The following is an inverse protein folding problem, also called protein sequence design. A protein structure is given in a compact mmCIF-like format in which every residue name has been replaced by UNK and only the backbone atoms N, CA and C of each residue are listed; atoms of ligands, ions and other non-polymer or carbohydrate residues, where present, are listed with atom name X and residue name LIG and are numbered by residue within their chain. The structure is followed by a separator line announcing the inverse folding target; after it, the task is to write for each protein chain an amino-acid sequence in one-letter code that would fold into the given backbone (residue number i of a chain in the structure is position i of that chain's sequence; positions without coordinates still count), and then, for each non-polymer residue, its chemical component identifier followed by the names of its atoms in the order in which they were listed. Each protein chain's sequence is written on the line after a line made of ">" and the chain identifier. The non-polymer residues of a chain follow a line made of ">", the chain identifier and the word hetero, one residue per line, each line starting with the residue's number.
data_IF_952293432652
#
_entry.id   IF_952293432652
#
_cell.length_a   1.000
_cell.length_b   1.000
_cell.length_c   1.000
_cell.angle_alpha   90.00
_cell.angle_beta   90.00
_cell.angle_gamma   90.00
#
_symmetry.space_group_name_H-M   'P 1'
#
loop_
_entity.id
_entity.type
_entity.pdbx_description
1 polymer ?
#
# COMPACT_ATOMS: atom_id res chain seq x y z
N UNK A 1 15.46 13.39 -66.44
CA UNK A 1 14.32 13.41 -66.84
C UNK A 1 13.44 13.77 -65.62
N UNK A 2 12.73 15.11 -66.26
CA UNK A 2 11.65 15.55 -65.03
C UNK A 2 10.19 15.51 -65.89
N UNK A 3 8.94 14.94 -64.90
CA UNK A 3 7.90 15.69 -65.54
C UNK A 3 7.13 15.80 -64.33
N UNK A 4 6.61 16.99 -64.17
CA UNK A 4 5.99 17.83 -63.89
C UNK A 4 4.38 16.96 -64.03
N UNK A 5 3.08 17.27 -62.63
CA UNK A 5 1.90 17.07 -62.81
C UNK A 5 1.36 18.06 -62.31
N UNK A 6 0.70 18.77 -62.70
CA UNK A 6 -0.22 20.30 -61.98
C UNK A 6 -1.01 19.94 -61.45
N UNK A 7 -1.12 21.33 -60.61
CA UNK A 7 -2.68 21.14 -59.88
C UNK A 7 -4.10 21.58 -60.49
N UNK A 8 -4.88 21.53 -60.16
CA UNK A 8 -6.52 21.51 -60.30
C UNK A 8 -7.24 22.32 -59.42
N UNK A 9 -7.09 22.92 -58.99
CA UNK A 9 -8.28 23.52 -57.52
C UNK A 9 -9.65 23.26 -58.10
N UNK A 10 -10.34 22.82 -57.57
CA UNK A 10 -11.92 23.06 -57.25
C UNK A 10 -12.28 23.60 -56.28
N UNK A 11 -12.77 24.40 -56.02
CA UNK A 11 -13.41 24.94 -54.81
C UNK A 11 -15.05 24.69 -55.03
N UNK A 12 -15.77 24.09 -54.16
CA UNK A 12 -17.19 24.47 -53.63
C UNK A 12 -17.69 24.79 -52.75
N UNK A 13 -18.67 25.53 -52.31
CA UNK A 13 -18.71 25.97 -51.23
C UNK A 13 -20.07 25.10 -50.99
N UNK A 14 -19.83 25.04 -49.19
CA UNK A 14 -21.15 24.73 -48.48
C UNK A 14 -21.36 24.89 -47.41
N UNK A 15 -21.98 26.13 -46.88
CA UNK A 15 -21.68 26.79 -45.25
C UNK A 15 -22.72 26.00 -44.33
N UNK A 16 -22.73 25.08 -43.51
CA UNK A 16 -23.30 24.74 -42.49
C UNK A 16 -22.84 25.63 -41.41
N UNK A 17 -23.88 26.50 -40.86
CA UNK A 17 -23.96 27.15 -39.41
C UNK A 17 -23.70 26.18 -38.65
N UNK A 18 -22.80 25.79 -37.44
CA UNK A 18 -22.86 24.93 -36.37
C UNK A 18 -23.17 25.83 -35.26
N UNK A 19 -24.64 25.54 -34.74
CA UNK A 19 -25.61 26.30 -34.01
C UNK A 19 -24.74 25.61 -32.89
N UNK A 20 -23.38 26.30 -32.15
CA UNK A 20 -23.59 26.37 -31.01
C UNK A 20 -24.46 26.04 -29.51
N UNK A 21 -25.40 24.81 -29.44
CA UNK A 21 -25.90 25.36 -27.87
C UNK A 21 -25.44 25.34 -26.77
N UNK A 22 -25.37 26.40 -26.12
CA UNK A 22 -24.66 26.49 -24.63
C UNK A 22 -25.21 25.02 -23.88
N UNK A 23 -24.37 24.28 -23.42
CA UNK A 23 -24.43 23.18 -22.29
C UNK A 23 -24.21 24.08 -21.05
N UNK A 24 -25.85 23.96 -20.60
CA UNK A 24 -26.24 24.22 -19.13
C UNK A 24 -25.39 23.13 -18.21
N UNK A 25 -24.32 23.78 -17.75
CA UNK A 25 -23.80 22.95 -16.47
C UNK A 25 -25.27 23.03 -15.57
N UNK A 26 -25.94 22.08 -15.37
CA UNK A 26 -27.12 21.81 -14.08
C UNK A 26 -26.12 21.95 -12.74
N UNK A 27 -26.12 22.43 -11.79
CA UNK A 27 -25.66 22.75 -10.97
C UNK A 27 -26.36 21.23 -9.81
N UNK A 28 -25.94 20.17 -9.52
CA UNK A 28 -26.58 18.86 -9.05
C UNK A 28 -26.61 19.66 -7.55
N UNK A 29 -27.69 20.11 -6.85
CA UNK A 29 -27.79 20.34 -5.96
C UNK A 29 -28.02 19.08 -5.22
N UNK A 30 -27.24 18.95 -3.77
CA UNK A 30 -27.30 17.82 -3.22
C UNK A 30 -28.47 17.64 -2.56
N UNK A 31 -29.57 16.56 -3.51
CA UNK A 31 -30.71 16.07 -3.03
C UNK A 31 -30.57 15.72 -1.32
N UNK A 32 -30.86 16.25 -0.06
CA UNK A 32 -30.82 15.03 0.83
C UNK A 32 -32.73 14.52 0.66
N UNK A 33 -32.74 13.81 -0.23
CA UNK A 33 -33.22 12.17 0.12
C UNK A 33 -33.38 11.67 1.02
N UNK A 34 -34.27 11.59 2.25
CA UNK A 34 -34.55 10.32 3.11
C UNK A 34 -34.42 9.76 2.30
N UNK A 35 -33.58 8.45 2.06
CA UNK A 35 -34.29 7.10 1.49
C UNK A 35 -34.23 6.41 2.98
N UNK A 36 -35.72 5.99 3.51
CA UNK A 36 -35.46 4.89 4.27
C UNK A 36 -35.85 4.12 3.75
N UNK A 37 -34.77 3.15 3.36
CA UNK A 37 -34.25 1.65 2.37
C UNK A 37 -33.05 1.20 3.26
N UNK A 38 -32.89 0.35 3.97
CA UNK A 38 -31.59 -0.46 4.36
C UNK A 38 -30.98 -0.57 2.73
N UNK A 39 -29.66 0.37 2.83
CA UNK A 39 -28.51 0.14 1.99
C UNK A 39 -28.33 -1.36 2.24
N UNK A 40 -28.15 -2.24 1.01
CA UNK A 40 -27.59 -3.47 0.94
C UNK A 40 -25.56 -2.99 1.85
N UNK A 41 -25.49 -4.58 2.26
CA UNK A 41 -23.92 -4.28 2.63
C UNK A 41 -22.93 -4.15 1.51
N UNK A 42 -23.86 -5.18 0.40
CA UNK A 42 -22.57 -4.88 -1.20
C UNK A 42 -22.58 -2.78 -1.64
N UNK A 43 -24.17 -2.26 -1.48
CA UNK A 43 -23.58 -1.16 -1.90
C UNK A 43 -23.17 -0.13 -0.47
N UNK A 44 -23.39 -0.49 0.60
CA UNK A 44 -22.45 0.31 1.71
C UNK A 44 -20.49 0.13 1.37
N UNK A 45 -20.36 -1.22 1.13
CA UNK A 45 -18.69 -1.87 0.78
C UNK A 45 -18.63 -0.50 -0.56
N UNK A 46 -19.19 -0.85 -1.74
CA UNK A 46 -18.84 0.10 -2.67
C UNK A 46 -18.93 1.62 -2.43
N UNK A 47 -19.83 2.04 -1.58
CA UNK A 47 -19.53 3.74 -1.60
C UNK A 47 -18.59 3.59 -0.60
N UNK A 48 -18.07 2.79 0.56
CA UNK A 48 -16.66 3.11 1.25
C UNK A 48 -15.51 3.32 0.33
N UNK A 49 -15.55 2.11 -0.50
CA UNK A 49 -14.64 1.85 -1.21
C UNK A 49 -14.25 3.87 -2.20
N UNK A 50 -15.21 4.24 -2.70
CA UNK A 50 -15.48 5.58 -2.87
C UNK A 50 -15.03 6.80 -2.62
N UNK A 51 -15.26 6.69 -0.69
CA UNK A 51 -15.16 7.28 0.13
C UNK A 51 -13.59 7.51 0.41
N UNK A 52 -12.87 6.05 0.71
CA UNK A 52 -11.35 6.53 0.52
C UNK A 52 -10.50 6.65 -0.41
N UNK A 53 -11.11 6.47 -1.42
CA UNK A 53 -10.34 7.15 -3.23
C UNK A 53 -10.69 8.34 -3.15
N UNK A 54 -11.64 9.35 -2.54
CA UNK A 54 -11.97 10.32 -2.81
C UNK A 54 -11.03 11.12 -1.81
N UNK A 55 -10.86 10.33 -0.64
CA UNK A 55 -9.91 11.37 0.53
C UNK A 55 -8.81 11.27 0.41
N UNK A 56 -8.33 10.11 -0.44
CA UNK A 56 -6.60 10.05 -0.69
C UNK A 56 -6.72 10.93 -1.99
N UNK A 57 -7.49 11.47 -2.55
CA UNK A 57 -7.64 11.86 -3.76
C UNK A 57 -7.42 13.56 -3.44
N UNK A 58 -8.16 13.73 -2.59
CA UNK A 58 -8.45 15.47 -2.31
C UNK A 58 -7.32 15.37 -1.21
N UNK A 59 -6.97 14.67 -0.21
CA UNK A 59 -5.66 14.59 0.26
C UNK A 59 -4.27 15.41 -0.22
N UNK A 60 -4.15 14.66 -1.17
CA UNK A 60 -3.57 15.56 -2.48
C UNK A 60 -3.44 17.09 -3.01
N UNK A 61 -4.71 17.06 -3.40
CA UNK A 61 -4.80 18.35 -3.56
C UNK A 61 -5.66 19.75 -2.82
N UNK A 62 -6.33 19.23 -1.61
CA UNK A 62 -7.41 20.34 -1.04
C UNK A 62 -6.16 20.30 0.26
N UNK A 63 -6.96 21.25 0.94
CA UNK A 63 -6.22 21.63 2.66
C UNK A 63 -6.32 20.50 3.22
N UNK A 64 -5.25 19.91 3.97
CA UNK A 64 -5.44 18.59 4.25
C UNK A 64 -5.83 18.47 6.07
N UNK A 65 -6.36 19.80 6.04
CA UNK A 65 -7.14 19.95 7.65
C UNK A 65 -8.63 19.69 7.27
N UNK A 66 -9.07 20.64 6.55
CA UNK A 66 -10.76 20.47 5.76
C UNK A 66 -11.34 18.97 5.15
N UNK A 67 -10.01 18.29 4.68
CA UNK A 67 -10.26 17.05 4.17
C UNK A 67 -10.40 16.11 5.14
N UNK A 68 -9.50 16.03 6.29
CA UNK A 68 -9.59 15.63 7.30
C UNK A 68 -10.91 15.81 7.96
N UNK A 69 -11.14 17.05 8.33
CA UNK A 69 -12.70 17.20 9.30
C UNK A 69 -13.40 16.72 7.81
N UNK A 70 -13.52 16.61 6.66
CA UNK A 70 -14.71 16.23 5.58
C UNK A 70 -15.45 14.41 6.01
N UNK A 71 -14.10 14.20 6.01
CA UNK A 71 -13.91 12.28 5.73
C UNK A 71 -13.80 11.65 7.03
N UNK A 72 -13.46 12.36 7.71
CA UNK A 72 -12.72 11.21 9.39
C UNK A 72 -13.45 11.98 10.34
N UNK A 73 -13.52 10.97 11.19
CA UNK A 73 -14.63 11.12 12.64
C UNK A 73 -13.45 12.35 13.16
N UNK A 74 -14.29 12.79 14.46
CA UNK A 74 -13.07 13.85 14.75
C UNK A 74 -12.07 13.31 15.80
N UNK A 75 -12.53 11.84 16.31
CA UNK A 75 -12.19 11.54 17.20
C UNK A 75 -11.05 9.63 16.48
N UNK A 76 -10.90 10.20 15.05
CA UNK A 76 -9.87 9.37 14.23
C UNK A 76 -9.28 9.19 14.98
N UNK A 77 -8.39 8.13 15.07
CA UNK A 77 -7.10 7.50 15.32
C UNK A 77 -6.16 7.01 13.87
N UNK A 78 -4.85 7.60 13.75
CA UNK A 78 -4.29 7.38 12.52
C UNK A 78 -2.63 6.20 13.19
N UNK A 79 -2.72 5.06 12.63
CA UNK A 79 -1.42 4.05 13.13
C UNK A 79 -0.95 4.10 11.60
N UNK A 80 0.27 4.69 11.75
CA UNK A 80 1.16 5.68 10.69
C UNK A 80 2.32 4.69 10.87
N UNK A 81 2.90 3.93 10.15
CA UNK A 81 4.29 2.91 9.88
C UNK A 81 5.56 4.04 10.61
N UNK A 82 6.39 3.85 11.43
CA UNK A 82 7.67 4.29 12.55
C UNK A 82 8.42 5.30 11.46
N UNK A 83 8.41 6.13 11.62
CA UNK A 83 8.66 6.91 13.42
C UNK A 83 7.14 7.83 13.38
N UNK A 84 6.19 7.56 12.43
CA UNK A 84 5.07 8.51 13.06
C UNK A 84 4.23 7.82 14.40
N UNK A 85 3.94 6.23 14.34
CA UNK A 85 2.91 5.24 15.14
C UNK A 85 2.22 5.98 15.21
N UNK A 86 1.44 5.86 16.16
CA UNK A 86 0.24 6.25 16.56
C UNK A 86 0.07 7.96 17.20
N UNK A 87 -1.31 8.47 16.22
CA UNK A 87 -1.24 10.06 16.29
C UNK A 87 -3.11 9.80 16.46
N UNK A 88 -3.47 10.30 17.37
CA UNK A 88 -4.37 10.39 18.00
C UNK A 88 -5.26 11.91 17.46
N UNK A 89 -6.55 12.09 16.86
CA UNK A 89 -6.99 12.93 16.10
C UNK A 89 -6.48 13.72 15.38
N UNK A 90 -7.47 14.26 14.68
CA UNK A 90 -6.87 14.92 13.49
C UNK A 90 -6.46 15.90 13.32
N UNK A 91 -5.96 16.61 14.62
CA UNK A 91 -5.13 17.76 14.34
C UNK A 91 -3.28 17.45 14.23
N UNK A 92 -3.60 16.01 15.35
CA UNK A 92 -2.09 15.65 15.42
C UNK A 92 -1.99 14.63 14.29
N UNK A 93 -2.77 13.92 13.67
CA UNK A 93 -2.58 13.50 11.74
C UNK A 93 -2.35 14.70 10.92
N UNK A 94 -2.79 15.76 11.42
CA UNK A 94 -2.59 16.92 10.44
C UNK A 94 -1.02 17.39 10.47
N UNK A 95 -1.07 18.09 11.48
CA UNK A 95 0.50 18.56 12.00
C UNK A 95 1.84 17.48 12.09
N UNK A 96 1.19 15.85 12.01
CA UNK A 96 2.95 15.02 12.30
C UNK A 96 2.69 14.05 11.04
N UNK A 97 1.68 14.02 9.93
CA UNK A 97 2.02 13.30 8.99
C UNK A 97 1.25 13.88 7.71
N UNK A 98 0.53 14.01 7.87
CA UNK A 98 -0.38 14.86 6.38
C UNK A 98 0.84 16.32 5.62
N UNK A 99 0.51 17.52 6.75
CA UNK A 99 1.27 18.60 6.25
C UNK A 99 2.68 18.19 5.81
N UNK A 100 3.58 17.51 7.22
CA UNK A 100 4.78 17.32 6.68
C UNK A 100 5.17 16.80 5.31
N UNK A 101 4.26 15.76 5.13
CA UNK A 101 4.15 14.65 3.26
C UNK A 101 3.79 15.69 2.53
N UNK A 102 2.91 16.86 2.64
CA UNK A 102 2.80 17.35 1.55
C UNK A 102 3.70 18.78 1.09
N UNK A 103 4.78 19.22 2.10
CA UNK A 103 5.60 19.87 2.89
C UNK A 103 6.86 19.38 1.10
N UNK A 104 6.88 17.87 1.78
CA UNK A 104 8.03 17.04 0.92
C UNK A 104 7.56 16.78 -0.03
N UNK A 105 6.53 16.81 -0.66
CA UNK A 105 5.61 16.77 -1.73
C UNK A 105 5.08 17.58 -2.16
N UNK A 106 5.33 19.11 -2.72
CA UNK A 106 3.85 19.38 -2.94
C UNK A 106 3.35 20.21 -4.12
N UNK A 107 3.66 19.23 -5.01
CA UNK A 107 2.74 18.16 -5.95
C UNK A 107 2.88 17.47 -6.31
N UNK A 108 2.89 16.31 -5.14
CA UNK A 108 2.28 14.86 -4.93
C UNK A 108 0.88 14.98 -5.36
N UNK A 109 0.56 13.70 -6.22
CA UNK A 109 -0.27 13.07 -6.88
C UNK A 109 -0.20 11.12 -6.43
N UNK A 110 -1.55 11.30 -5.44
CA UNK A 110 -2.03 9.66 -5.38
C UNK A 110 -2.53 8.82 -6.23
N UNK A 111 -1.55 7.62 -6.57
CA UNK A 111 -1.55 7.04 -7.68
C UNK A 111 -2.33 5.72 -7.34
N UNK A 112 -3.80 5.64 -7.13
CA UNK A 112 -4.51 4.45 -6.26
C UNK A 112 -4.42 3.63 -7.28
N UNK A 113 -3.52 2.47 -7.26
CA UNK A 113 -3.03 0.62 -7.84
C UNK A 113 -4.67 0.01 -7.57
N UNK A 114 -5.23 0.28 -6.15
CA UNK A 114 -6.22 -0.66 -6.21
C UNK A 114 -7.03 -0.43 -5.17
N UNK A 115 -8.43 -0.44 -4.98
CA UNK A 115 -9.05 0.07 -3.74
C UNK A 115 -9.76 -1.75 -3.55
N UNK A 116 -10.24 -2.17 -2.37
CA UNK A 116 -11.21 -2.61 -1.85
C UNK A 116 -11.90 -2.36 -0.76
N UNK A 117 -13.06 -3.25 -0.93
CA UNK A 117 -14.23 -2.70 0.31
C UNK A 117 -15.03 -3.98 0.72
N UNK A 118 -15.05 -4.07 2.08
CA UNK A 118 -15.35 -5.28 2.79
C UNK A 118 -16.06 -5.08 4.04
N UNK A 119 -16.17 -5.95 4.79
CA UNK A 119 -16.33 -5.64 6.24
C UNK A 119 -15.62 -7.69 6.58
N UNK A 120 -14.93 -7.14 8.00
CA UNK A 120 -14.70 -8.24 8.58
C UNK A 120 -14.79 -8.05 10.30
N UNK A 121 -15.56 -9.21 10.77
CA UNK A 121 -16.00 -8.78 12.18
C UNK A 121 -16.90 -8.09 12.48
N UNK A 122 -17.84 -7.30 11.41
CA UNK A 122 -18.68 -6.78 12.06
C UNK A 122 -18.30 -5.16 11.73
N UNK A 123 -17.17 -4.72 11.14
CA UNK A 123 -16.47 -3.67 10.61
C UNK A 123 -16.01 -3.63 9.48
N UNK A 124 -16.89 -2.74 9.11
CA UNK A 124 -17.09 -2.18 7.39
C UNK A 124 -15.64 -1.42 7.45
N UNK A 125 -14.94 -1.60 6.14
CA UNK A 125 -13.78 -1.47 5.97
C UNK A 125 -13.06 -1.28 4.39
N UNK A 126 -12.07 -0.23 3.95
CA UNK A 126 -11.98 0.03 2.61
C UNK A 126 -10.43 -0.09 2.96
N UNK A 127 -9.49 -0.53 2.08
CA UNK A 127 -8.21 -0.82 1.74
C UNK A 127 -7.78 -0.26 0.45
N UNK A 128 -6.95 0.44 0.21
CA UNK A 128 -6.16 1.51 -0.89
C UNK A 128 -4.52 0.48 -0.81
N UNK A 129 -3.74 0.43 -2.33
CA UNK A 129 -2.64 0.37 -1.92
C UNK A 129 -2.00 1.16 -3.51
N UNK A 130 -1.00 1.71 -3.60
CA UNK A 130 -0.46 2.51 -4.79
C UNK A 130 0.65 3.32 -3.86
N UNK A 131 0.83 4.27 -4.78
CA UNK A 131 2.24 5.53 -4.34
C UNK A 131 1.38 6.89 -4.22
N UNK A 132 2.31 7.20 -2.86
CA UNK A 132 2.62 9.17 -3.11
C UNK A 132 3.33 9.08 -4.15
N UNK A 133 3.71 9.87 -5.42
CA UNK A 133 4.28 10.42 -6.52
C UNK A 133 4.74 11.72 -6.18
N UNK A 134 5.54 12.19 -6.58
CA UNK A 134 5.64 14.16 -6.79
C UNK A 134 7.12 14.20 -6.81
N UNK A 135 7.67 15.05 -7.44
CA UNK A 135 8.74 16.10 -6.71
C UNK A 135 8.95 16.60 -5.35
N UNK A 136 10.40 15.61 -4.42
CA UNK A 136 10.74 15.36 -3.30
C UNK A 136 11.53 16.68 -3.24
N UNK A 137 10.81 17.37 -2.60
CA UNK A 137 11.48 18.52 -2.78
C UNK A 137 11.85 19.62 -1.38
N UNK A 138 11.40 18.70 -0.45
CA UNK A 138 11.98 18.93 0.94
C UNK A 138 11.85 18.00 1.98
N UNK A 139 12.88 18.03 3.04
CA UNK A 139 12.99 16.74 4.15
C UNK A 139 11.83 16.25 4.92
N UNK A 140 11.21 14.90 4.57
CA UNK A 140 10.13 14.01 5.34
C UNK A 140 11.15 13.86 6.49
N UNK A 141 10.82 13.96 7.88
CA UNK A 141 11.38 12.87 8.89
C UNK A 141 12.80 12.86 8.69
N UNK A 142 13.97 13.91 8.50
CA UNK A 142 15.01 13.95 8.42
C UNK A 142 15.26 13.04 6.99
N UNK A 143 14.64 12.46 6.30
CA UNK A 143 14.93 11.91 4.76
C UNK A 143 15.32 13.32 3.71
N UNK A 144 16.32 13.22 2.74
CA UNK A 144 16.87 14.43 2.44
C UNK A 144 16.25 14.57 0.81
N UNK A 145 15.95 15.46 0.66
CA UNK A 145 14.85 15.63 -0.70
C UNK A 145 15.67 14.92 -1.93
N UNK A 146 15.06 14.52 -2.72
CA UNK A 146 16.04 14.43 -4.19
C UNK A 146 16.17 15.31 -5.11
N UNK A 147 15.13 16.61 -5.16
CA UNK A 147 15.05 17.50 -5.86
C UNK A 147 14.17 17.17 -7.11
N UNK A 148 14.03 15.97 -7.11
CA UNK A 148 13.53 15.31 -8.58
C UNK A 148 12.00 14.11 -8.08
N UNK A 149 11.47 13.40 -9.08
CA UNK A 149 10.64 12.82 -8.90
C UNK A 149 11.20 11.60 -8.39
N UNK A 150 9.84 11.20 -6.81
CA UNK A 150 10.04 10.02 -6.35
C UNK A 150 8.86 9.54 -5.75
N UNK A 151 9.07 8.39 -5.66
CA UNK A 151 7.86 7.10 -5.25
C UNK A 151 7.81 7.20 -4.09
N UNK A 152 6.96 7.37 -2.93
CA UNK A 152 6.57 6.33 -1.75
C UNK A 152 5.29 5.55 -1.65
N UNK A 153 5.71 4.30 -1.76
CA UNK A 153 4.73 3.13 -1.47
C UNK A 153 3.86 3.43 -0.43
N UNK A 154 2.96 3.47 -0.92
CA UNK A 154 1.44 3.77 0.36
C UNK A 154 0.35 2.83 0.77
N UNK A 155 0.38 2.26 1.59
CA UNK A 155 -0.92 1.33 1.87
C UNK A 155 -1.50 2.40 2.87
N UNK A 156 -3.42 2.01 3.05
CA UNK A 156 -4.09 2.81 3.60
C UNK A 156 -5.20 1.41 3.57
N UNK A 157 -5.69 1.28 4.83
CA UNK A 157 -6.35 0.46 5.47
C UNK A 157 -7.60 1.12 6.72
N UNK A 158 -8.72 1.62 6.38
CA UNK A 158 -9.71 2.19 6.97
C UNK A 158 -10.81 1.25 7.56
N UNK A 159 -11.32 1.75 8.98
CA UNK A 159 -12.42 1.15 8.94
C UNK A 159 -13.14 2.84 9.02
N UNK A 160 -14.15 2.15 8.73
CA UNK A 160 -15.29 3.18 8.27
C UNK A 160 -16.62 2.88 9.36
N UNK A 161 -17.07 4.20 9.62
CA UNK A 161 -18.48 4.28 10.95
C UNK A 161 -19.21 5.42 10.28
N UNK A 162 -20.57 5.59 10.07
CA UNK A 162 -21.42 6.53 9.62
C UNK A 162 -20.87 7.07 8.93
N UNK A 163 -20.39 6.99 8.12
CA UNK A 163 -20.00 7.06 6.11
C UNK A 163 -18.69 8.24 6.31
N UNK A 164 -17.63 7.63 7.77
CA UNK A 164 -16.31 8.34 7.87
C UNK A 164 -15.45 6.97 8.31
N UNK A 165 -14.35 7.90 7.87
CA UNK A 165 -13.18 6.87 8.90
C UNK A 165 -12.77 7.43 10.51
N UNK A 166 -13.24 5.97 10.85
CA UNK A 166 -12.73 6.44 12.14
C UNK A 166 -11.47 5.38 12.95
N UNK A 167 -10.97 4.43 12.18
CA UNK A 167 -9.40 4.77 12.58
C UNK A 167 -9.07 4.41 10.83
N UNK A 168 -7.19 4.72 10.78
CA UNK A 168 -6.93 4.49 9.70
C UNK A 168 -5.27 3.81 10.10
N UNK A 169 -4.69 2.87 9.35
CA UNK A 169 -3.58 2.34 9.10
C UNK A 169 -2.78 2.91 8.23
N UNK A 170 -1.85 3.66 7.99
CA UNK A 170 -1.33 3.73 7.01
C UNK A 170 0.22 3.25 6.92
N UNK A 171 0.77 2.89 5.51
CA UNK A 171 1.87 1.99 5.44
C UNK A 171 2.52 2.69 4.51
N UNK A 172 4.18 2.93 4.98
CA UNK A 172 5.08 3.83 4.17
C UNK A 172 6.32 2.66 3.70
N UNK A 173 6.80 2.82 2.46
CA UNK A 173 8.23 2.57 2.11
C UNK A 173 9.19 3.68 2.39
N UNK A 174 9.41 4.17 4.10
CA UNK A 174 10.35 4.63 3.88
C UNK A 174 12.23 4.40 3.78
N UNK A 175 12.16 3.05 3.50
CA UNK A 175 13.53 2.80 2.93
C UNK A 175 13.68 3.16 1.67
N UNK A 176 13.21 2.32 1.13
CA UNK A 176 13.13 3.02 -0.50
C UNK A 176 13.03 4.61 -0.81
N UNK A 177 12.14 5.15 0.32
CA UNK A 177 12.45 6.38 -0.22
C UNK A 177 13.57 7.15 0.25
N UNK A 178 14.76 6.51 1.41
CA UNK A 178 15.62 6.61 1.74
C UNK A 178 16.72 6.43 0.66
N UNK A 179 16.66 5.21 0.29
CA UNK A 179 17.29 4.56 -0.93
C UNK A 179 17.03 5.58 -2.28
N UNK A 180 15.94 5.84 -2.47
CA UNK A 180 15.56 7.31 -3.63
C UNK A 180 16.57 8.04 -3.73
N UNK A 181 16.93 8.96 -1.91
CA UNK A 181 17.79 9.90 -1.69
C UNK A 181 19.00 9.53 -1.62
N UNK A 182 19.25 8.49 -1.89
CA UNK A 182 21.00 8.59 -1.90
C UNK A 182 21.50 7.51 -1.24
N UNK A 183 20.88 6.98 0.02
CA UNK A 183 21.28 6.51 1.50
C UNK A 183 20.40 5.68 1.42
N UNK A 184 20.79 3.88 1.77
CA UNK A 184 20.64 2.70 2.10
C UNK A 184 21.45 2.24 3.04
N UNK A 185 20.33 2.02 4.47
CA UNK A 185 21.25 1.41 5.30
C UNK A 185 21.47 0.16 5.62
N UNK A 186 21.03 -0.90 4.81
CA UNK A 186 21.38 -2.27 4.65
C UNK A 186 22.26 -2.39 3.62
N UNK A 187 22.53 -3.88 3.65
CA UNK A 187 23.28 -4.77 2.43
C UNK A 187 22.12 -4.61 1.86
N UNK A 188 23.19 -5.31 0.21
CA UNK A 188 22.37 -5.11 -1.07
C UNK A 188 21.12 -6.10 -0.67
N UNK A 189 19.86 -5.52 -1.58
CA UNK A 189 18.99 -6.18 -1.37
C UNK A 189 18.91 -7.76 -1.94
N UNK A 190 18.63 -8.61 -1.53
CA UNK A 190 18.42 -10.04 -2.05
C UNK A 190 17.39 -10.29 -3.75
N UNK A 191 16.64 -9.57 -3.58
CA UNK A 191 15.16 -9.10 -4.05
C UNK A 191 15.93 -7.93 -4.78
N UNK A 192 15.06 -7.96 -6.16
CA UNK A 192 15.00 -6.29 -6.98
C UNK A 192 14.43 -5.09 -6.69
N UNK A 193 14.84 -4.03 -6.22
CA UNK A 193 14.48 -3.11 -6.02
C UNK A 193 13.67 -1.86 -6.70
N UNK A 194 13.34 -2.09 -8.01
CA UNK A 194 12.73 -1.78 -8.83
C UNK A 194 11.52 -1.75 -9.23
N UNK A 195 11.01 -2.81 -8.71
CA UNK A 195 9.56 -3.58 -9.56
C UNK A 195 8.71 -3.08 -8.60
N UNK A 196 7.55 -2.23 -8.68
CA UNK A 196 6.66 -2.09 -7.49
C UNK A 196 5.42 -1.92 -9.30
N UNK A 197 5.30 -2.60 -10.00
CA UNK A 197 4.30 -2.58 -11.41
C UNK A 197 3.00 -2.28 -10.57
N UNK A 198 2.33 -1.68 -10.99
CA UNK A 198 0.79 -2.20 -10.97
C UNK A 198 -0.20 -2.91 -10.99
N UNK A 199 -1.28 -3.44 -10.29
CA UNK A 199 -1.89 -5.01 -10.86
C UNK A 199 -2.46 -4.14 -12.51
N UNK A 200 -2.50 -5.17 -13.33
CA UNK A 200 -3.19 -4.95 -14.40
C UNK A 200 -4.87 -4.47 -14.28
N UNK A 201 -5.07 -3.04 -15.23
CA UNK A 201 -5.82 -2.18 -15.18
C UNK A 201 -7.59 -2.81 -15.36
N UNK A 202 -7.67 -3.99 -16.29
CA UNK A 202 -8.35 -4.34 -16.51
C UNK A 202 -9.09 -5.28 -14.97
N UNK A 203 -8.35 -5.53 -13.91
CA UNK A 203 -8.92 -6.37 -13.17
C UNK A 203 -9.82 -6.13 -11.88
N UNK A 204 -10.31 -5.03 -12.29
CA UNK A 204 -11.60 -4.17 -11.45
C UNK A 204 -11.49 -4.03 -10.05
N UNK A 205 -10.46 -3.63 -9.53
CA UNK A 205 -9.77 -3.57 -8.45
C UNK A 205 -9.96 -1.96 -8.19
N UNK A 206 -10.94 -1.41 -9.03
CA UNK A 206 -11.23 0.36 -8.93
C UNK A 206 -12.13 0.15 -7.79
N UNK A 207 -12.29 1.80 -7.50
CA UNK A 207 -13.18 2.24 -6.74
C UNK A 207 -14.42 2.38 -7.10
N UNK A 208 -14.82 2.29 -8.62
CA UNK A 208 -16.10 2.17 -8.95
C UNK A 208 -16.30 0.47 -9.26
N UNK A 209 -15.69 -0.60 -8.80
CA UNK A 209 -15.74 -2.01 -9.22
C UNK A 209 -15.91 -2.34 -7.73
N UNK A 210 -17.02 -3.54 -7.73
CA UNK A 210 -17.18 -4.75 -6.36
C UNK A 210 -17.62 -5.82 -6.67
N UNK A 211 -17.14 -6.80 -6.03
CA UNK A 211 -17.90 -8.05 -6.27
C UNK A 211 -17.33 -8.87 -4.89
N UNK A 212 -18.27 -8.86 -3.98
CA UNK A 212 -18.53 -9.32 -2.84
C UNK A 212 -18.37 -10.93 -3.00
N UNK A 213 -19.07 -11.67 -3.84
CA UNK A 213 -19.11 -12.83 -4.30
C UNK A 213 -17.89 -13.83 -4.43
N UNK A 214 -16.87 -13.06 -5.01
CA UNK A 214 -15.80 -13.74 -5.84
C UNK A 214 -15.25 -12.61 -4.60
N UNK A 215 -15.05 -12.14 -4.21
CA UNK A 215 -13.94 -11.28 -2.75
C UNK A 215 -14.21 -12.50 -1.81
N UNK A 216 -15.20 -13.19 -1.15
CA UNK A 216 -15.06 -14.20 0.01
C UNK A 216 -14.84 -15.36 -0.40
N UNK A 217 -14.48 -15.47 -2.01
CA UNK A 217 -14.00 -17.01 -2.12
C UNK A 217 -12.35 -16.54 -2.25
N UNK A 218 -11.73 -15.46 -2.82
CA UNK A 218 -10.49 -14.70 -3.05
C UNK A 218 -9.90 -14.76 -1.28
N UNK A 219 -10.86 -14.24 -0.25
CA UNK A 219 -10.26 -14.15 1.10
C UNK A 219 -9.89 -15.71 1.68
N UNK A 220 -11.01 -16.54 1.50
CA UNK A 220 -10.78 -17.90 1.78
C UNK A 220 -9.75 -18.41 1.21
N UNK A 221 -9.09 -18.06 0.05
CA UNK A 221 -8.15 -19.26 -0.44
C UNK A 221 -6.77 -18.43 0.05
N UNK A 222 -6.62 -17.13 0.36
CA UNK A 222 -5.63 -16.28 1.30
C UNK A 222 -5.63 -16.89 2.46
N UNK A 223 -6.57 -16.82 3.10
CA UNK A 223 -6.62 -17.54 4.58
C UNK A 223 -6.12 -18.66 4.88
N UNK A 224 -6.58 -19.79 3.56
CA UNK A 224 -6.06 -21.35 3.75
C UNK A 224 -4.72 -21.11 3.43
N UNK A 225 -4.22 -20.20 2.26
CA UNK A 225 -2.55 -20.35 2.41
C UNK A 225 -2.26 -19.86 4.05
N UNK A 226 -2.52 -18.54 4.62
CA UNK A 226 -1.89 -18.58 5.79
C UNK A 226 -1.88 -19.33 6.91
N UNK A 227 -3.15 -20.20 6.57
CA UNK A 227 -2.98 -21.72 7.88
C UNK A 227 -2.04 -22.45 7.32
N UNK A 228 -1.20 -22.49 6.20
CA UNK A 228 0.01 -23.00 6.27
C UNK A 228 1.29 -22.80 6.59
N UNK A 229 1.04 -21.45 7.48
CA UNK A 229 2.60 -21.05 7.18
C UNK A 229 2.48 -21.24 8.34
N UNK A 230 2.27 -21.74 9.90
CA UNK A 230 2.86 -22.49 10.78
C UNK A 230 3.64 -23.64 10.84
N UNK A 231 3.10 -24.16 9.52
CA UNK A 231 4.27 -25.32 9.13
C UNK A 231 5.48 -25.32 8.15
N UNK A 232 5.54 -24.19 7.99
CA UNK A 232 6.90 -23.75 7.42
C UNK A 232 7.89 -23.65 8.49
N UNK A 233 7.38 -23.12 9.66
CA UNK A 233 8.33 -23.41 10.90
C UNK A 233 9.06 -24.95 10.93
N UNK A 234 8.45 -25.82 10.46
CA UNK A 234 8.49 -26.93 10.76
C UNK A 234 9.30 -28.13 9.89
N UNK A 235 9.34 -27.24 8.24
CA UNK A 235 9.76 -27.73 7.35
C UNK A 235 11.23 -26.88 6.92
N UNK A 236 11.64 -26.66 7.96
CA UNK A 236 12.73 -25.44 8.07
C UNK A 236 13.94 -26.03 7.40
N UNK A 237 14.55 -26.91 7.19
CA UNK A 237 15.84 -28.01 7.54
C UNK A 237 15.94 -28.45 5.41
N UNK A 238 14.92 -28.08 4.60
CA UNK A 238 14.27 -29.04 3.65
C UNK A 238 14.82 -28.05 2.58
N UNK A 239 15.85 -27.09 2.16
CA UNK A 239 15.91 -26.22 0.82
C UNK A 239 15.51 -27.30 -0.23
N UNK A 240 14.62 -26.66 -0.53
CA UNK A 240 14.39 -27.44 -2.41
C UNK A 240 12.82 -28.29 -2.03
N UNK A 241 12.06 -28.25 -1.06
CA UNK A 241 10.95 -28.61 -0.22
C UNK A 241 9.78 -27.54 -1.22
N UNK A 242 8.62 -27.92 -1.63
CA UNK A 242 7.30 -26.93 -1.47
C UNK A 242 7.13 -26.74 -0.29
N UNK A 243 6.39 -25.33 0.29
CA UNK A 243 6.24 -24.69 1.34
C UNK A 243 5.10 -25.15 1.60
N UNK A 244 4.23 -25.67 2.75
CA UNK A 244 2.48 -26.20 3.17
C UNK A 244 1.66 -24.87 2.01
N UNK A 245 2.25 -23.97 2.07
CA UNK A 245 1.42 -22.70 1.35
C UNK A 245 1.32 -22.57 -0.27
N UNK A 246 2.04 -23.94 -0.99
CA UNK A 246 2.67 -23.52 -1.91
C UNK A 246 1.81 -24.46 -3.16
N UNK A 247 0.18 -25.32 -2.94
CA UNK A 247 -0.88 -25.42 -3.80
C UNK A 247 -1.60 -24.12 -3.88
N UNK A 248 -1.58 -23.08 -2.77
CA UNK A 248 -2.58 -21.47 -3.21
C UNK A 248 -1.88 -20.87 -4.06
N UNK A 249 -0.51 -20.57 -4.54
CA UNK A 249 0.36 -19.95 -5.14
C UNK A 249 0.70 -20.40 -6.74
N UNK A 250 0.31 -19.44 -7.64
CA UNK A 250 0.66 -19.06 -8.96
C UNK A 250 2.72 -19.95 -9.14
N UNK A 251 3.32 -20.86 -10.25
CA UNK A 251 4.59 -21.46 -10.09
C UNK A 251 5.15 -19.99 -10.34
N UNK A 252 4.76 -19.02 -11.03
CA UNK A 252 5.44 -18.18 -11.36
C UNK A 252 4.71 -16.42 -10.80
N UNK A 253 4.64 -16.51 -9.70
CA UNK A 253 4.12 -15.50 -8.56
C UNK A 253 4.76 -14.41 -8.73
N UNK A 254 4.57 -13.06 -8.73
CA UNK A 254 5.25 -12.56 -7.95
C UNK A 254 5.14 -11.66 -6.69
N UNK A 255 6.51 -11.38 -6.24
CA UNK A 255 6.38 -10.85 -4.95
C UNK A 255 6.74 -9.85 -4.64
N UNK A 256 6.29 -8.18 -4.33
CA UNK A 256 6.49 -7.31 -4.26
C UNK A 256 6.83 -6.78 -2.87
N UNK A 257 8.21 -7.04 -2.26
CA UNK A 257 8.74 -6.66 -1.03
C UNK A 257 9.28 -5.44 -0.67
N UNK A 258 9.08 -4.71 0.65
CA UNK A 258 9.35 -3.84 0.92
C UNK A 258 11.14 -3.41 0.50
N UNK A 259 11.56 -2.42 1.20
CA UNK A 259 13.04 -2.11 0.61
C UNK A 259 13.48 -2.42 2.20
N UNK A 260 14.66 -3.00 1.92
CA UNK A 260 15.74 -3.98 2.43
C UNK A 260 15.39 -5.81 2.15
N UNK A 261 14.32 -5.85 1.46
CA UNK A 261 13.97 -6.95 1.05
C UNK A 261 13.97 -7.55 -0.19
N UNK A 262 13.28 -6.26 -0.84
CA UNK A 262 12.96 -6.49 -2.51
C UNK A 262 11.91 -7.26 -2.85
N UNK A 263 11.83 -7.31 -4.62
CA UNK A 263 11.15 -7.47 -5.34
C UNK A 263 11.79 -9.22 -5.85
N UNK A 264 10.92 -10.07 -5.73
CA UNK A 264 11.16 -11.75 -6.33
C UNK A 264 10.15 -12.05 -7.16
N UNK A 265 10.64 -13.10 -8.41
CA UNK A 265 9.19 -14.26 -8.91
C UNK A 265 9.63 -15.43 -8.51
N UNK A 266 8.90 -15.85 -8.64
CA UNK A 266 8.27 -17.47 -8.78
C UNK A 266 8.86 -18.45 -6.87
N UNK A 267 7.80 -19.00 -6.90
CA UNK A 267 8.27 -19.65 -5.56
C UNK A 267 9.95 -19.90 -5.11
N UNK A 268 10.51 -20.33 -6.12
CA UNK A 268 12.10 -20.28 -5.58
C UNK A 268 12.46 -19.45 -5.26
N UNK A 269 12.16 -18.18 -5.76
CA UNK A 269 12.79 -16.85 -6.02
C UNK A 269 12.15 -16.26 -4.73
N UNK A 270 11.18 -16.34 -3.97
CA UNK A 270 10.71 -15.85 -2.83
C UNK A 270 10.63 -16.87 -1.69
N UNK A 271 11.15 -18.02 -2.18
CA UNK A 271 11.59 -18.80 -1.05
C UNK A 271 13.34 -18.58 -0.34
N UNK A 272 14.52 -18.50 -1.53
CA UNK A 272 15.68 -18.48 -1.32
C UNK A 272 16.20 -16.65 -1.03
N UNK A 273 15.21 -15.99 -1.50
CA UNK A 273 15.08 -14.60 -1.17
C UNK A 273 14.53 -13.64 -0.41
N UNK A 274 13.83 -14.49 0.24
CA UNK A 274 13.08 -14.20 1.49
C UNK A 274 12.75 -14.74 2.56
N UNK A 275 11.93 -16.14 1.91
CA UNK A 275 11.31 -17.24 3.14
C UNK A 275 12.36 -17.93 3.86
N UNK A 276 13.23 -18.23 3.96
CA UNK A 276 14.09 -19.08 4.24
C UNK A 276 14.86 -18.50 5.06
N UNK A 277 15.70 -16.91 4.24
CA UNK A 277 16.01 -15.97 5.16
C UNK A 277 15.42 -15.57 6.27
N UNK A 278 14.02 -15.22 6.35
CA UNK A 278 13.13 -14.52 7.14
C UNK A 278 12.95 -15.44 8.42
N UNK A 279 12.70 -16.78 8.18
CA UNK A 279 12.44 -17.75 8.96
C UNK A 279 13.47 -18.43 9.68
N UNK A 280 15.09 -18.58 9.30
CA UNK A 280 16.15 -18.37 9.88
C UNK A 280 16.60 -17.49 10.84
N UNK A 281 16.12 -16.22 10.38
CA UNK A 281 16.33 -14.82 10.97
C UNK A 281 15.25 -14.89 12.24
N UNK A 282 14.14 -15.29 12.41
CA UNK A 282 12.77 -15.54 13.43
C UNK A 282 12.54 -17.33 13.52
N UNK A 283 13.47 -18.04 14.22
CA UNK A 283 12.99 -19.01 13.85
C UNK A 283 11.40 -19.44 14.67
N UNK A 284 11.21 -18.79 15.71
CA UNK A 284 9.99 -19.05 16.57
C UNK A 284 8.76 -17.88 16.13
N UNK A 285 9.04 -17.55 14.66
CA UNK A 285 8.25 -16.42 13.97
C UNK A 285 6.47 -17.09 14.22
N UNK A 286 5.48 -16.22 14.59
CA UNK A 286 3.84 -17.11 14.35
C UNK A 286 3.37 -15.63 14.17
N UNK A 287 1.60 -15.60 13.54
CA UNK A 287 1.11 -14.69 13.43
C UNK A 287 0.73 -14.80 14.99
N UNK A 288 0.15 -13.48 15.40
CA UNK A 288 -0.88 -13.15 16.69
C UNK A 288 -2.38 -14.16 16.21
N UNK A 289 -2.62 -15.05 17.48
CA UNK A 289 -3.68 -15.50 17.68
C UNK A 289 -4.90 -14.60 17.91
N UNK A 290 -5.55 -13.93 17.47
CA UNK A 290 -6.75 -13.45 17.10
C UNK A 290 -7.98 -14.46 17.31
N UNK A 291 -8.53 -13.96 18.94
CA UNK A 291 -9.93 -14.22 19.54
C UNK A 291 -10.62 -13.68 18.57
N UNK A 292 -12.15 -14.10 17.73
CA UNK A 292 -13.26 -13.81 17.02
C UNK A 292 -14.21 -12.87 18.21
N UNK A 293 -14.41 -11.76 17.76
CA UNK A 293 -14.89 -10.54 18.45
C UNK A 293 -13.74 -9.51 19.31
N UNK A 294 -12.21 -10.20 18.93
CA UNK A 294 -11.52 -9.68 20.24
C UNK A 294 -11.88 -8.02 19.74
N UNK A 295 -10.75 -7.16 20.70
CA UNK A 295 -10.65 -5.71 20.47
C UNK A 295 -9.77 -4.98 19.30
N UNK A 296 -10.50 -4.33 18.53
CA UNK A 296 -10.17 -4.01 17.33
C UNK A 296 -8.36 -4.08 17.08
N UNK A 297 -7.80 -3.45 18.12
CA UNK A 297 -6.35 -3.23 17.84
C UNK A 297 -5.84 -4.27 18.56
N UNK A 298 -6.39 -5.63 19.12
CA UNK A 298 -5.37 -6.98 19.12
C UNK A 298 -4.74 -7.49 18.47
N UNK A 299 -3.23 -7.59 19.05
CA UNK A 299 -2.47 -8.47 17.87
C UNK A 299 -2.65 -9.33 17.02
N UNK A 300 -2.94 -9.09 15.66
CA UNK A 300 -3.37 -10.21 14.87
C UNK A 300 -3.59 -9.52 13.44
N UNK A 301 -4.15 -10.75 12.74
CA UNK A 301 -4.54 -9.88 10.89
C UNK A 301 -6.04 -9.60 11.21
N UNK A 302 -6.30 -9.00 11.48
CA UNK A 302 -7.76 -8.12 11.79
C UNK A 302 -7.92 -7.20 10.53
N UNK A 303 -7.15 -7.11 9.79
CA UNK A 303 -7.51 -6.46 8.66
C UNK A 303 -7.85 -7.84 7.61
N UNK A 304 -8.59 -7.69 7.14
CA UNK A 304 -9.12 -9.08 6.21
C UNK A 304 -10.16 -9.09 5.10
N UNK A 305 -10.23 -8.32 3.85
CA UNK A 305 -11.10 -7.98 3.07
C UNK A 305 -10.16 -8.98 1.92
N UNK A 306 -11.60 -8.89 1.00
CA UNK A 306 -11.53 -10.09 -0.31
C UNK A 306 -12.75 -8.79 -1.50
N UNK A 307 -12.18 -8.45 -2.37
CA UNK A 307 -13.47 -7.66 -3.49
C UNK A 307 -12.70 -8.42 -4.93
N UNK A 308 -13.39 -9.13 -5.36
CA UNK A 308 -13.14 -9.18 -7.09
C UNK A 308 -11.88 -10.33 -6.64
N UNK A 309 -11.18 -10.31 -7.35
CA UNK A 309 -9.41 -11.61 -7.42
C UNK A 309 -8.63 -11.17 -6.66
N UNK A 310 -9.10 -9.68 -5.71
CA UNK A 310 -8.01 -9.29 -4.54
C UNK A 310 -8.50 -9.31 -3.46
N UNK A 311 -7.75 -9.46 -2.55
CA UNK A 311 -7.56 -9.87 -1.04
C UNK A 311 -6.46 -8.68 -0.27
N UNK A 312 -6.69 -8.90 0.59
CA UNK A 312 -5.84 -7.87 2.08
C UNK A 312 -5.97 -8.71 3.06
N UNK A 313 -4.76 -8.60 3.84
CA UNK A 313 -4.78 -9.17 5.38
C UNK A 313 -3.72 -8.32 5.90
N UNK A 314 -3.87 -7.92 6.90
CA UNK A 314 -2.52 -7.38 8.11
C UNK A 314 -3.16 -7.18 9.20
N UNK A 315 -1.95 -6.48 9.97
CA UNK A 315 -2.19 -6.21 11.70
C UNK A 315 -1.03 -5.41 11.87
N UNK A 316 -1.38 -4.50 12.92
CA UNK A 316 -0.52 -3.27 13.34
C UNK A 316 -0.41 -3.20 15.07
N UNK A 317 0.18 -4.69 15.40
CA UNK A 317 1.15 -6.05 14.79
C UNK A 317 0.40 -6.49 14.29
N UNK A 318 0.70 -7.74 13.54
CA UNK A 318 0.53 -8.68 12.77
C UNK A 318 0.98 -10.38 13.06
N UNK A 319 2.38 -10.21 13.19
CA UNK A 319 3.41 -10.23 13.51
C UNK A 319 4.39 -10.72 14.53
N UNK A 320 4.89 -11.86 15.41
CA UNK A 320 6.05 -11.47 16.00
C UNK A 320 7.03 -12.92 15.73
N UNK A 321 8.28 -12.35 16.10
CA UNK A 321 9.40 -13.62 16.46
C UNK A 321 10.38 -13.25 16.93
N UNK A 322 11.21 -14.04 17.51
CA UNK A 322 12.68 -13.65 19.00
C UNK A 322 14.00 -13.49 17.35
N UNK A 323 14.71 -12.52 17.26
CA UNK A 323 15.59 -12.17 16.48
C UNK A 323 17.05 -13.56 16.86
N UNK A 324 16.80 -14.47 16.59
CA UNK A 324 18.19 -15.42 17.05
C UNK A 324 18.24 -16.34 15.85
N UNK A 325 18.33 -16.10 14.56
CA UNK A 325 19.10 -16.03 12.91
C UNK A 325 20.54 -15.86 13.03
N UNK A 326 21.38 -16.56 12.03
CA UNK A 326 22.62 -15.79 11.97
C UNK A 326 22.30 -13.99 11.19
N UNK A 327 21.76 -13.70 10.74
CA UNK A 327 21.33 -12.47 10.62
C UNK A 327 19.98 -12.19 9.82
N UNK A 328 19.80 -10.78 9.87
CA UNK A 328 18.86 -9.98 8.86
C UNK A 328 18.64 -9.15 8.23
N UNK A 329 18.98 -8.73 7.29
CA UNK A 329 19.43 -6.83 6.66
C UNK A 329 20.35 -6.62 7.15
N UNK A 330 21.63 -7.88 7.28
CA UNK A 330 22.94 -7.46 7.78
C UNK A 330 23.09 -7.11 9.53
N UNK A 331 22.21 -7.23 10.00
CA UNK A 331 21.59 -7.02 11.66
C UNK A 331 22.44 -8.39 12.07
N UNK A 332 22.94 -8.68 12.80
CA UNK A 332 23.67 -9.95 13.85
C UNK A 332 22.33 -10.41 14.55
N UNK A 333 22.45 -11.59 15.24
CA UNK A 333 21.51 -11.43 15.97
C UNK A 333 21.76 -10.85 17.59
N UNK A 334 20.21 -10.90 17.77
CA UNK A 334 19.42 -9.31 18.97
C UNK A 334 19.60 -10.30 19.75
N UNK A 335 18.36 -11.45 19.88
CA UNK A 335 17.65 -11.85 20.75
C UNK A 335 16.74 -11.32 21.84
N UNK A 336 16.16 -10.62 20.74
CA UNK A 336 15.31 -9.76 20.81
C UNK A 336 13.63 -10.08 20.30
N UNK A 337 12.73 -10.53 21.38
CA UNK A 337 11.61 -10.54 20.43
C UNK A 337 10.92 -9.34 19.53
N UNK A 338 10.28 -9.40 18.77
CA UNK A 338 10.11 -8.60 17.77
C UNK A 338 8.64 -8.29 17.18
N UNK A 339 8.22 -7.34 17.64
CA UNK A 339 6.71 -7.39 17.03
C UNK A 339 6.10 -6.94 15.14
N UNK A 340 5.99 -7.13 14.65
CA UNK A 340 5.79 -6.92 12.86
C UNK A 340 4.52 -6.00 12.50
N UNK A 341 4.51 -4.97 11.79
CA UNK A 341 3.05 -4.41 11.49
C UNK A 341 3.46 -4.68 9.94
N UNK A 342 2.45 -5.03 9.01
CA UNK A 342 2.43 -5.52 8.07
C UNK A 342 1.39 -5.63 7.46
N UNK A 343 1.04 -5.31 6.08
CA UNK A 343 -0.22 -5.62 5.45
C UNK A 343 0.28 -6.25 4.36
N UNK A 344 -0.40 -6.83 3.54
CA UNK A 344 -0.37 -7.80 2.07
C UNK A 344 -1.59 -7.65 1.77
N UNK A 345 -1.24 -7.36 0.13
CA UNK A 345 -2.49 -7.50 -0.91
C UNK A 345 -2.11 -8.57 -2.05
N UNK A 346 -2.93 -9.54 -2.42
CA UNK A 346 -3.00 -10.34 -3.08
C UNK A 346 -4.12 -10.41 -4.52
N UNK A 347 -3.78 -10.92 -5.20
CA UNK A 347 -4.12 -10.57 -6.58
C UNK A 347 -3.94 -11.99 -7.02
N UNK A 348 -5.21 -12.94 -7.11
CA UNK A 348 -5.88 -14.18 -7.43
C UNK A 348 -5.95 -14.11 -8.89
N UNK A 349 -5.64 -15.34 -10.04
CA UNK A 349 -5.77 -15.69 -11.75
C UNK A 349 -6.72 -16.09 -11.62
N UNK A 350 -7.57 -16.49 -12.42
CA UNK A 350 -9.13 -17.45 -13.02
C UNK A 350 -9.00 -18.70 -12.42
N UNK A 351 -7.67 -19.35 -12.06
CA UNK A 351 -7.80 -20.67 -11.24
C UNK A 351 -7.73 -20.78 -9.90
N UNK A 352 -8.05 -19.55 -9.54
CA UNK A 352 -8.06 -19.19 -7.60
C UNK A 352 -6.69 -19.16 -7.48
N UNK A 353 -5.33 -19.32 -8.25
CA UNK A 353 -4.11 -19.41 -7.74
C UNK A 353 -3.77 -17.65 -7.09
N UNK A 354 -2.73 -17.57 -6.05
CA UNK A 354 -2.30 -16.07 -6.16
C UNK A 354 -1.03 -15.87 -6.62
N UNK A 355 -1.26 -14.96 -7.95
CA UNK A 355 -0.38 -14.41 -9.09
C UNK A 355 1.07 -13.16 -8.59
N UNK A 356 -0.09 -12.35 -7.68
CA UNK A 356 1.11 -11.21 -7.18
C UNK A 356 0.49 -10.89 -5.63
N UNK A 357 1.43 -10.56 -5.05
CA UNK A 357 1.17 -10.45 -3.70
C UNK A 357 2.41 -9.46 -3.44
N UNK A 358 1.89 -7.75 -3.23
CA UNK A 358 2.19 -6.53 -2.18
C UNK A 358 2.46 -6.42 -1.39
N UNK A 359 3.56 -6.37 -0.28
CA UNK A 359 3.42 -6.66 0.51
C UNK A 359 4.46 -5.16 1.39
N UNK A 360 3.89 -4.54 2.69
CA UNK A 360 4.07 -3.45 3.26
C UNK A 360 4.67 -4.20 4.44
N UNK A 361 5.85 -3.94 4.92
CA UNK A 361 6.29 -4.20 6.27
C UNK A 361 7.07 -2.67 7.20
N UNK A 362 7.06 -2.83 8.37
CA UNK A 362 7.45 -1.65 9.03
C UNK A 362 8.96 -2.16 9.13
N UNK A 363 9.37 -2.06 8.50
CA UNK A 363 11.17 -1.82 8.57
C UNK A 363 11.67 -1.29 9.38
N UNK A 364 11.41 0.23 9.51
CA UNK A 364 12.47 1.14 10.36
C UNK A 364 11.42 0.63 11.58
N UNK A 365 10.29 0.35 12.04
CA UNK A 365 9.69 -0.25 13.35
C UNK A 365 10.69 -1.91 14.07
N UNK A 366 10.88 -2.56 13.20
CA UNK A 366 11.50 -3.62 13.03
C UNK A 366 12.95 -3.60 13.78
N UNK A 367 13.86 -2.85 12.87
CA UNK A 367 15.22 -2.61 13.15
C UNK A 367 15.45 -1.64 14.27
N UNK A 368 14.22 -0.66 14.92
CA UNK A 368 14.63 0.23 15.95
C UNK A 368 14.23 -1.12 16.89
N UNK A 369 13.46 -2.03 17.11
CA UNK A 369 13.90 -2.74 18.30
C UNK A 369 14.36 -3.68 18.16
N UNK A 370 15.49 -4.05 17.42
CA UNK A 370 16.77 -4.60 17.27
C UNK A 370 17.95 -3.81 17.62
N UNK A 371 17.77 -2.03 17.78
CA UNK A 371 18.76 -1.45 18.30
C UNK A 371 19.06 -0.98 17.56
N UNK A 372 18.41 -0.87 15.95
CA UNK A 372 18.88 0.21 15.05
C UNK A 372 17.67 1.62 14.70
N UNK A 373 18.39 2.22 15.24
CA UNK A 373 17.36 3.76 14.91
C UNK A 373 17.78 4.44 13.36
N UNK A 374 17.11 4.46 12.16
CA UNK A 374 17.12 4.54 10.82
C UNK A 374 17.33 6.13 10.59
N UNK A 375 16.85 6.97 11.78
CA UNK A 375 16.36 8.24 11.81
C UNK A 375 17.52 9.22 12.27
N UNK A 376 18.23 8.29 13.31
CA UNK A 376 18.88 8.92 14.46
C UNK A 376 20.01 9.61 13.27
N UNK A 377 20.74 10.72 13.47
CA UNK A 377 21.56 11.11 11.97
C UNK A 377 21.37 11.24 11.10
N UNK A 378 20.51 10.89 10.47
CA UNK A 378 20.46 10.59 8.98
C UNK A 378 21.03 11.29 8.36
N UNK A 379 20.88 12.76 8.67
CA UNK A 379 21.49 13.93 7.75
C UNK A 379 23.52 13.54 7.76
N UNK A 380 23.91 13.07 8.84
CA UNK A 380 25.64 12.57 8.10
C UNK A 380 25.62 11.38 8.00
N UNK A 381 24.78 10.39 7.49
CA UNK A 381 24.75 8.74 7.23
C UNK A 381 24.47 9.03 5.57
N UNK A 382 23.95 10.30 5.13
CA UNK A 382 23.86 11.07 3.68
C UNK A 382 24.94 10.91 2.63
N UNK A 383 25.31 10.17 1.50
CA UNK A 383 26.23 10.37 0.70
C UNK A 383 26.14 11.38 -0.68
N UNK A 384 26.52 12.90 0.36
CA UNK A 384 26.49 13.69 -0.50
C UNK A 384 26.20 13.46 -2.50
N UNK A 385 27.23 12.55 -2.41
CA UNK A 385 27.94 12.08 -4.04
C UNK A 385 26.88 11.60 -4.65
N UNK A 386 26.11 10.76 -3.86
CA UNK A 386 24.66 10.04 -4.61
C UNK A 386 23.50 10.33 -4.10
N UNK A 387 23.60 12.14 -3.76
CA UNK A 387 22.40 12.33 -4.11
C UNK A 387 21.83 13.51 -5.55
N UNK A 388 20.82 13.44 -5.96
CA UNK A 388 20.88 13.84 -7.25
C UNK A 388 20.91 15.48 -7.23
N UNK A 389 21.93 16.28 -8.00
CA UNK A 389 22.40 17.42 -7.97
C UNK A 389 21.43 17.93 -8.99
N UNK A 390 20.73 19.16 -8.54
CA UNK A 390 19.99 20.11 -9.42
C UNK A 390 21.38 20.80 -10.30
N UNK A 391 20.85 20.81 -11.17
CA UNK A 391 22.05 21.93 -11.89
C UNK A 391 21.25 23.30 -11.88
N UNK A 392 21.91 24.13 -10.88
CA UNK A 392 21.21 25.33 -10.80
C UNK A 392 21.38 26.07 -12.17
N UNK A 393 20.39 26.67 -12.72
CA UNK A 393 20.54 27.47 -14.15
C UNK A 393 21.33 29.03 -13.27
#
# INVERSE_FOLDING_TARGET
>A
MVSNVTRRSLVARGGAAVVLAPLMLSAVQPASAKLSGAISKTSLHAANKQLVAAFLTEMAAGDAREVLGRYCHPDCQFKVFHPFNTLDGLDEAAEKFWLPLRRAFPDYEQRIAMVLGSEYEGRAMASSWGHVMGTFDAPLIGIPPTRGLAFLSFGFNAVIRDQKIAKAYVLLDLVDLMRQAGFYPFRPMPGTSEAWPFPPCDTGATALSHDPVRGAETLRIVREMQGGLPKQNEIRATLGQPSAHSPHWHTNMNWYGPAGIGSMRGLRGFRDFHGALFLQAFPDRTGWKREEGGKEDAPGHYIRLGDGLFGVTGGFPSLNGTHTGPEWLGLPPTGRRIEMRVADWYRLDSDGKICDNWVMMDIPHIVSQMGMDLFHDLEFRVDPSKMRMRVTQ
#
